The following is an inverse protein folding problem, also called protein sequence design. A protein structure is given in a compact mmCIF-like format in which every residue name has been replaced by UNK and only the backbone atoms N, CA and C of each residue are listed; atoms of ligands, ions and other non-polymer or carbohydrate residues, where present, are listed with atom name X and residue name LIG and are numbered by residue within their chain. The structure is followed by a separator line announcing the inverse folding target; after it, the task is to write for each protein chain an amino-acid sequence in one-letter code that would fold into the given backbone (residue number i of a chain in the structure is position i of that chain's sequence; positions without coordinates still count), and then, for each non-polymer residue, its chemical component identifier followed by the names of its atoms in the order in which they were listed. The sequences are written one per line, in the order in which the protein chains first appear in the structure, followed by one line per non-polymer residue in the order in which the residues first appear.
data_IF_608686810380
#
_entry.id   IF_608686810380
#
_cell.length_a   1.000
_cell.length_b   1.000
_cell.length_c   1.000
_cell.angle_alpha   90.00
_cell.angle_beta   90.00
_cell.angle_gamma   90.00
#
_symmetry.space_group_name_H-M   'P 1'
#
loop_
_entity.id
_entity.type
_entity.pdbx_description
1 polymer ?
#
# COMPACT_ATOMS: atom_id res chain seq x y z
N UNK A 1 -16.75 -12.20 29.62
CA UNK A 1 -17.33 -13.33 28.60
C UNK A 1 -17.84 -12.53 27.61
N UNK A 2 -16.47 -11.97 26.14
CA UNK A 2 -17.58 -11.05 25.19
C UNK A 2 -18.10 -11.88 24.08
N UNK A 3 -19.27 -11.90 24.13
CA UNK A 3 -20.32 -12.13 23.03
C UNK A 3 -19.07 -12.46 21.52
N UNK A 4 -19.03 -13.32 21.30
CA UNK A 4 -18.53 -13.85 19.35
C UNK A 4 -20.17 -13.46 18.30
N UNK A 5 -20.36 -12.01 18.35
CA UNK A 5 -22.06 -12.35 17.37
C UNK A 5 -21.19 -11.50 16.43
N UNK A 6 -20.32 -12.66 15.48
CA UNK A 6 -20.70 -13.14 13.79
C UNK A 6 -19.88 -13.62 13.58
N UNK A 7 -20.71 -14.89 13.77
CA UNK A 7 -20.06 -15.99 12.81
C UNK A 7 -20.25 -15.58 11.30
N UNK A 8 -19.19 -14.77 10.86
CA UNK A 8 -19.35 -14.60 9.13
C UNK A 8 -19.39 -15.58 8.36
N UNK A 9 -19.42 -15.93 7.06
CA UNK A 9 -19.46 -16.48 6.41
C UNK A 9 -18.67 -17.58 6.37
N UNK A 10 -17.51 -17.48 6.98
CA UNK A 10 -15.99 -18.10 6.72
C UNK A 10 -15.08 -16.99 6.10
N UNK A 11 -15.68 -16.84 5.13
CA UNK A 11 -14.57 -15.71 4.04
C UNK A 11 -14.01 -14.81 4.24
N UNK A 12 -14.31 -13.58 5.47
CA UNK A 12 -14.42 -13.01 5.77
C UNK A 12 -13.52 -13.08 6.88
N UNK A 13 -12.26 -12.44 7.41
CA UNK A 13 -11.04 -12.20 8.19
C UNK A 13 -10.70 -11.03 8.74
N UNK A 14 -10.33 -11.28 9.79
CA UNK A 14 -9.40 -10.02 10.09
C UNK A 14 -7.50 -10.72 10.84
N UNK A 15 -7.18 -9.79 9.69
CA UNK A 15 -5.69 -10.17 9.85
C UNK A 15 -5.12 -8.95 10.93
N UNK A 16 -3.67 -9.73 11.23
CA UNK A 16 -3.01 -8.27 12.58
C UNK A 16 -1.77 -8.11 11.86
N UNK A 17 -1.14 -6.75 12.05
CA UNK A 17 0.09 -6.69 11.44
C UNK A 17 0.14 -6.87 10.62
N UNK A 18 -0.08 -7.03 9.25
CA UNK A 18 0.33 -7.17 8.36
C UNK A 18 1.01 -6.02 7.38
N UNK A 19 1.81 -6.33 7.00
CA UNK A 19 2.62 -5.05 5.70
C UNK A 19 2.00 -4.68 4.75
N UNK A 20 1.89 -3.43 4.71
CA UNK A 20 1.08 -2.65 3.71
C UNK A 20 2.26 -2.44 2.29
N UNK A 21 1.91 -2.85 0.65
CA UNK A 21 2.29 -2.78 -0.46
C UNK A 21 1.60 -2.24 -1.47
N UNK A 22 2.15 -1.25 -2.44
CA UNK A 22 0.98 -1.00 -3.58
C UNK A 22 0.00 -0.02 -2.86
N UNK A 23 0.50 0.96 -2.28
CA UNK A 23 -0.64 1.65 -1.53
C UNK A 23 -1.53 2.95 -1.92
N UNK A 24 -0.26 3.11 -3.38
CA UNK A 24 -0.83 4.04 -3.94
C UNK A 24 -2.24 4.20 -4.44
N UNK A 25 -2.68 3.10 -4.82
CA UNK A 25 -4.04 2.67 -4.76
C UNK A 25 -5.06 2.89 -3.94
N UNK A 26 -4.65 3.28 -2.78
CA UNK A 26 -5.55 3.43 -1.87
C UNK A 26 -6.06 4.70 -1.84
N UNK A 27 -5.33 5.61 -2.13
CA UNK A 27 -5.46 7.11 -2.37
C UNK A 27 -6.13 7.11 -3.73
N UNK A 28 -5.78 7.18 -5.20
CA UNK A 28 -6.30 7.20 -6.46
C UNK A 28 -6.43 5.95 -7.10
N UNK A 29 -7.59 6.17 -7.85
CA UNK A 29 -7.65 4.38 -8.95
C UNK A 29 -6.37 4.58 -9.37
N UNK A 30 -5.93 3.50 -9.89
CA UNK A 30 -4.82 3.05 -10.89
C UNK A 30 -5.45 1.29 -11.07
N UNK A 31 -5.22 1.20 -12.38
CA UNK A 31 -4.60 0.07 -13.42
C UNK A 31 -4.05 -0.73 -12.71
N UNK A 32 -4.16 -2.40 -12.68
CA UNK A 32 -3.16 -3.07 -11.92
C UNK A 32 -2.02 -3.25 -12.92
N UNK A 33 -1.96 -3.11 -14.22
CA UNK A 33 -1.18 -3.28 -15.04
C UNK A 33 -1.59 -2.19 -16.67
N UNK A 34 -0.49 -1.86 -17.16
CA UNK A 34 -0.73 -0.92 -18.76
C UNK A 34 -1.63 -1.85 -19.62
N UNK A 35 -1.57 -3.30 -19.68
CA UNK A 35 -2.67 -3.83 -20.13
C UNK A 35 -4.21 -3.70 -19.60
N UNK A 36 -4.45 -3.25 -18.81
CA UNK A 36 -5.65 -2.99 -17.53
C UNK A 36 -6.84 -1.69 -18.02
N UNK A 37 -7.74 -1.90 -18.35
CA UNK A 37 -8.25 -0.41 -18.78
C UNK A 37 -9.32 -0.14 -17.27
N UNK A 38 -9.34 -0.92 -16.61
CA UNK A 38 -10.20 -0.71 -15.14
C UNK A 38 -9.02 -0.12 -13.89
N UNK A 39 -9.73 0.68 -14.03
CA UNK A 39 -9.13 1.53 -12.44
C UNK A 39 -9.65 1.14 -11.31
N UNK A 40 -8.80 0.69 -10.08
CA UNK A 40 -9.24 -0.01 -8.60
C UNK A 40 -8.54 0.74 -7.68
N UNK A 41 -9.28 0.88 -6.88
CA UNK A 41 -8.65 0.62 -5.38
C UNK A 41 -8.02 -0.43 -5.04
N UNK A 42 -6.91 -0.74 -4.59
CA UNK A 42 -6.29 -1.96 -4.01
C UNK A 42 -5.23 -1.59 -2.85
N UNK A 43 -4.12 -2.47 -2.83
CA UNK A 43 -3.36 -2.83 -2.30
C UNK A 43 -3.13 -4.18 -1.87
N UNK A 44 -1.64 -4.54 -1.91
CA UNK A 44 -1.17 -5.89 -1.36
C UNK A 44 -0.81 -6.09 0.37
N UNK A 45 -0.90 -7.44 0.80
CA UNK A 45 -0.78 -7.17 2.50
C UNK A 45 0.65 -8.58 2.47
N UNK A 46 1.63 -8.09 3.09
CA UNK A 46 2.66 -9.11 3.10
C UNK A 46 2.51 -9.81 4.39
N UNK A 47 2.65 -11.12 4.71
CA UNK A 47 2.78 -11.84 5.75
C UNK A 47 3.98 -12.15 5.73
N UNK A 48 4.68 -11.37 6.96
CA UNK A 48 5.90 -11.43 6.94
C UNK A 48 6.28 -13.16 7.81
N UNK A 49 7.07 -13.93 7.69
CA UNK A 49 7.44 -15.38 7.84
C UNK A 49 8.06 -15.08 9.48
N UNK A 50 8.53 -14.40 9.68
CA UNK A 50 9.07 -13.58 11.10
C UNK A 50 8.62 -13.76 12.15
N UNK A 51 7.13 -12.57 11.83
CA UNK A 51 6.36 -12.09 12.70
C UNK A 51 5.45 -13.23 13.39
N UNK A 52 5.79 -12.87 14.64
CA UNK A 52 4.41 -13.69 15.81
C UNK A 52 2.86 -13.95 15.03
N UNK A 53 2.75 -13.38 14.17
CA UNK A 53 1.38 -12.96 13.81
C UNK A 53 1.28 -14.15 12.57
N UNK A 54 2.50 -14.80 12.15
CA UNK A 54 2.34 -15.49 10.99
C UNK A 54 1.53 -16.42 10.48
N UNK A 55 1.60 -17.21 11.85
CA UNK A 55 0.66 -18.24 11.88
C UNK A 55 -0.49 -18.52 11.68
N UNK A 56 -1.07 -17.58 12.65
CA UNK A 56 -2.15 -17.26 12.76
C UNK A 56 -3.11 -16.65 11.85
N UNK A 57 -2.43 -15.85 10.72
CA UNK A 57 -2.84 -14.67 9.39
C UNK A 57 -2.59 -15.75 8.61
N UNK A 58 -1.82 -16.71 8.31
CA UNK A 58 -1.64 -17.95 7.13
C UNK A 58 -3.02 -18.64 7.50
N UNK A 59 -3.45 -19.24 9.01
CA UNK A 59 -4.15 -20.50 9.02
C UNK A 59 -5.43 -20.04 8.78
N UNK A 60 -5.65 -17.80 9.19
CA UNK A 60 -6.92 -17.31 8.73
C UNK A 60 -7.38 -17.22 7.03
N UNK A 61 -6.20 -16.85 6.77
CA UNK A 61 -6.22 -16.70 4.93
C UNK A 61 -6.43 -18.31 4.35
N UNK A 62 -5.54 -19.01 4.99
CA UNK A 62 -6.46 -20.26 4.14
C UNK A 62 -7.09 -20.95 4.29
N UNK A 63 -8.15 -20.89 5.74
CA UNK A 63 -9.53 -21.24 6.19
C UNK A 63 -10.39 -20.41 4.93
N UNK A 64 -10.20 -19.19 5.22
CA UNK A 64 -11.17 -18.16 4.07
C UNK A 64 -10.76 -18.54 2.36
N UNK A 65 -9.63 -19.03 2.02
CA UNK A 65 -9.63 -19.47 0.66
C UNK A 65 -10.67 -20.93 0.29
N UNK A 66 -10.01 -21.64 1.19
CA UNK A 66 -11.58 -22.97 1.38
C UNK A 66 -12.85 -22.74 1.56
N UNK A 67 -12.99 -22.19 2.38
CA UNK A 67 -14.82 -21.28 2.46
C UNK A 67 -15.07 -20.92 0.84
N UNK A 68 -14.21 -20.21 0.52
CA UNK A 68 -14.90 -19.48 -0.86
C UNK A 68 -14.60 -20.58 -2.07
N UNK A 69 -13.47 -21.11 -2.13
CA UNK A 69 -13.56 -22.22 -2.94
C UNK A 69 -14.58 -23.21 -2.85
N UNK A 70 -15.17 -23.91 -1.40
CA UNK A 70 -16.13 -24.71 -1.21
C UNK A 70 -17.84 -23.82 -2.06
N UNK A 71 -17.52 -22.80 -1.65
CA UNK A 71 -19.14 -21.81 -1.81
C UNK A 71 -19.00 -21.57 -3.47
N UNK A 72 -17.63 -21.36 -4.08
CA UNK A 72 -17.93 -21.31 -5.19
C UNK A 72 -17.82 -22.24 -6.24
N UNK A 73 -17.38 -23.43 -5.97
CA UNK A 73 -16.49 -24.46 -7.21
C UNK A 73 -17.07 -25.99 -5.90
N UNK A 74 -17.66 -25.97 -4.77
CA UNK A 74 -17.69 -27.07 -4.80
C UNK A 74 -16.70 -28.39 -3.71
N UNK A 75 -15.33 -27.67 -3.49
CA UNK A 75 -14.24 -27.70 -3.59
C UNK A 75 -13.21 -27.06 -2.84
N UNK A 76 -12.94 -26.99 -1.24
CA UNK A 76 -12.38 -26.60 -0.54
C UNK A 76 -10.86 -26.20 -1.29
N UNK A 77 -10.44 -27.26 -1.43
CA UNK A 77 -8.56 -27.17 -2.16
C UNK A 77 -8.55 -26.64 -3.80
N UNK A 78 -9.85 -25.99 -4.37
CA UNK A 78 -9.88 -25.07 -5.44
C UNK A 78 -8.60 -24.39 -5.38
N UNK A 79 -8.22 -23.50 -4.72
CA UNK A 79 -7.14 -22.35 -4.37
C UNK A 79 -6.04 -23.12 -4.98
N UNK A 80 -5.43 -24.54 -4.70
CA UNK A 80 -4.07 -25.02 -4.94
C UNK A 80 -4.14 -25.64 -6.20
N UNK A 81 -5.47 -26.02 -6.71
CA UNK A 81 -5.40 -26.28 -8.64
C UNK A 81 -5.27 -24.88 -9.18
N UNK A 82 -5.96 -23.88 -8.52
CA UNK A 82 -6.14 -22.25 -9.33
C UNK A 82 -4.67 -21.79 -9.28
N UNK A 83 -3.93 -22.20 -8.17
CA UNK A 83 -2.52 -21.59 -8.21
C UNK A 83 -1.36 -21.93 -8.92
N UNK A 84 -1.72 -23.27 -9.13
CA UNK A 84 -0.95 -23.95 -10.28
C UNK A 84 -1.32 -23.73 -11.96
N UNK A 85 -2.22 -24.26 -12.20
CA UNK A 85 -3.11 -23.85 -13.45
C UNK A 85 -2.86 -22.39 -13.99
N UNK A 86 -3.62 -21.19 -13.22
CA UNK A 86 -3.64 -20.16 -13.68
C UNK A 86 -3.32 -19.26 -11.76
N UNK A 87 -2.13 -19.12 -11.88
CA UNK A 87 -1.45 -18.46 -10.68
C UNK A 87 -1.93 -17.04 -10.14
N UNK A 88 -1.61 -16.37 -11.04
CA UNK A 88 -2.58 -15.05 -11.42
C UNK A 88 -4.28 -14.67 -10.92
N UNK A 89 -4.71 -15.59 -10.79
CA UNK A 89 -6.36 -15.54 -10.34
C UNK A 89 -6.37 -16.60 -9.00
N UNK A 90 -5.10 -16.76 -8.39
CA UNK A 90 -5.24 -16.35 -6.93
C UNK A 90 -4.51 -15.61 -5.83
N UNK A 91 -5.44 -14.80 -5.04
CA UNK A 91 -5.02 -13.57 -4.48
C UNK A 91 -3.92 -14.07 -3.30
N UNK A 92 -3.87 -14.76 -3.10
CA UNK A 92 -3.17 -15.67 -2.18
C UNK A 92 -1.44 -16.55 -2.88
N UNK A 93 -0.61 -15.79 -2.78
CA UNK A 93 0.96 -16.57 -3.31
C UNK A 93 1.74 -16.13 -2.73
N UNK A 94 3.24 -16.83 -3.01
CA UNK A 94 4.10 -16.76 -2.15
C UNK A 94 5.10 -15.40 -3.50
N UNK A 95 5.68 -14.90 -2.39
CA UNK A 95 5.93 -13.21 -2.44
C UNK A 95 7.64 -13.47 -3.38
N UNK A 96 7.94 -14.42 -4.13
CA UNK A 96 8.59 -14.44 -5.24
C UNK A 96 8.18 -14.33 -6.24
N UNK A 97 6.97 -14.06 -5.94
CA UNK A 97 6.22 -14.02 -8.02
C UNK A 97 5.93 -12.70 -7.71
N UNK A 98 6.66 -11.77 -6.98
CA UNK A 98 6.68 -10.69 -7.09
C UNK A 98 7.71 -9.58 -7.54
N UNK A 99 7.70 -9.43 -8.67
CA UNK A 99 9.41 -9.17 -9.19
C UNK A 99 9.50 -7.83 -10.01
N UNK A 100 10.30 -6.93 -10.40
CA UNK A 100 10.83 -6.02 -11.22
C UNK A 100 11.03 -7.03 -12.58
N UNK A 101 10.99 -5.90 -13.33
CA UNK A 101 11.34 -6.27 -15.11
C UNK A 101 12.68 -6.64 -15.11
N UNK A 102 14.03 -7.18 -13.83
CA UNK A 102 14.97 -7.51 -14.14
C UNK A 102 14.81 -8.76 -13.44
N UNK A 103 13.72 -9.20 -12.64
CA UNK A 103 13.64 -10.76 -12.58
C UNK A 103 14.48 -10.70 -10.62
N UNK A 104 14.39 -9.20 -10.13
CA UNK A 104 15.03 -9.05 -8.19
C UNK A 104 13.30 -8.37 -7.99
N UNK A 105 13.24 -10.11 -6.77
CA UNK A 105 12.24 -9.92 -6.07
C UNK A 105 12.10 -8.54 -5.44
N UNK A 106 11.00 -8.02 -5.13
CA UNK A 106 10.47 -6.74 -4.31
C UNK A 106 11.07 -6.79 -2.79
N UNK A 107 11.55 -5.97 -2.22
CA UNK A 107 11.87 -5.61 -0.87
C UNK A 107 10.36 -6.12 -0.47
N UNK A 108 10.68 -7.00 0.77
CA UNK A 108 9.76 -7.16 1.72
C UNK A 108 8.74 -8.45 1.03
N UNK A 109 9.31 -9.00 0.17
CA UNK A 109 8.56 -9.83 -0.37
C UNK A 109 9.06 -11.35 -0.61
N UNK A 110 10.24 -11.03 -0.33
CA UNK A 110 11.17 -12.84 -0.35
C UNK A 110 11.48 -13.31 0.53
N UNK A 111 10.82 -14.85 0.51
CA UNK A 111 10.49 -15.73 1.60
C UNK A 111 8.80 -15.24 2.64
N UNK A 112 8.36 -14.37 2.32
CA UNK A 112 7.22 -14.48 2.62
C UNK A 112 5.68 -14.49 2.01
N UNK A 113 4.56 -14.46 2.08
CA UNK A 113 3.52 -14.88 1.87
C UNK A 113 2.97 -13.24 1.50
N UNK A 114 2.17 -13.18 0.29
CA UNK A 114 1.34 -11.99 0.15
C UNK A 114 -0.36 -12.10 -0.43
N UNK A 115 -1.17 -11.26 0.08
CA UNK A 115 -2.89 -11.61 -0.70
C UNK A 115 -2.44 -9.88 -1.02
N UNK A 116 -2.85 -10.07 -2.29
CA UNK A 116 -3.47 -9.02 -3.46
C UNK A 116 -5.07 -9.02 -3.28
N UNK A 117 -5.22 -7.70 -3.06
CA UNK A 117 -6.39 -7.35 -2.74
C UNK A 117 -6.86 -6.14 -3.40
N UNK A 118 -8.69 -5.99 -3.42
CA UNK A 118 -8.71 -4.89 -4.27
C UNK A 118 -10.02 -3.71 -3.42
N UNK A 119 -9.92 -2.92 -3.44
CA UNK A 119 -11.36 -2.42 -2.56
C UNK A 119 -12.46 -3.05 -3.02
N UNK A 120 -13.98 -2.44 -1.98
CA UNK A 120 -15.08 -3.00 -2.14
C UNK A 120 -15.88 -3.16 -3.76
N UNK A 121 -16.55 -3.64 -4.14
CA UNK A 121 -17.39 -3.92 -5.56
C UNK A 121 -16.11 -4.10 -6.72
N UNK A 122 -15.45 -5.03 -6.45
CA UNK A 122 -14.50 -5.26 -7.32
C UNK A 122 -13.50 -3.86 -7.26
N UNK A 123 -12.81 -2.92 -6.57
CA UNK A 123 -12.34 -1.95 -6.51
C UNK A 123 -12.93 -1.21 -6.96
N UNK A 124 -14.16 -1.08 -7.60
CA UNK A 124 -14.55 0.60 -7.18
C UNK A 124 -14.93 1.37 -6.77
N UNK A 125 -15.26 0.93 -5.31
CA UNK A 125 -15.09 1.70 -3.80
C UNK A 125 -13.77 1.62 -3.34
N UNK A 126 -13.43 2.82 -2.70
CA UNK A 126 -12.24 2.87 -1.46
C UNK A 126 -12.34 1.57 -0.44
N UNK A 127 -11.81 0.99 0.39
CA UNK A 127 -11.66 0.26 1.45
C UNK A 127 -11.90 1.04 2.32
N UNK A 128 -12.82 0.95 3.79
CA UNK A 128 -12.82 1.51 5.16
C UNK A 128 -11.25 2.13 5.34
N UNK A 129 -10.90 3.29 5.24
CA UNK A 129 -9.67 3.62 6.01
C UNK A 129 -9.64 4.69 7.38
N UNK A 130 -8.86 3.80 8.66
CA UNK A 130 -8.92 4.03 9.70
C UNK A 130 -7.21 4.27 10.15
N UNK A 131 -6.51 5.50 10.42
CA UNK A 131 -5.34 5.43 11.17
C UNK A 131 -5.20 4.69 12.69
N UNK A 132 -4.18 5.19 13.28
CA UNK A 132 -3.73 4.23 14.36
C UNK A 132 -5.00 4.85 15.49
N UNK A 133 -5.26 5.79 15.51
CA UNK A 133 -6.30 6.46 16.89
C UNK A 133 -7.51 6.32 16.07
N UNK A 134 -7.64 5.49 15.44
CA UNK A 134 -9.18 4.95 14.67
C UNK A 134 -9.91 6.59 14.35
N UNK A 135 -8.99 7.28 13.58
CA UNK A 135 -9.77 8.74 13.18
C UNK A 135 -10.02 8.26 11.53
N UNK A 136 -11.07 8.43 11.15
CA UNK A 136 -11.27 7.94 9.82
C UNK A 136 -11.23 9.08 8.87
N UNK A 137 -11.25 8.46 7.30
CA UNK A 137 -10.72 9.43 6.11
C UNK A 137 -12.62 10.34 5.81
N UNK A 138 -12.43 11.35 5.86
CA UNK A 138 -13.15 12.49 5.99
C UNK A 138 -14.23 12.33 5.55
N UNK A 139 -14.09 11.81 3.87
CA UNK A 139 -15.52 11.53 2.93
C UNK A 139 -16.20 10.13 3.46
N UNK A 140 -15.87 9.40 4.51
CA UNK A 140 -15.98 8.43 4.64
C UNK A 140 -16.67 8.61 6.37
N UNK A 141 -16.24 9.31 6.76
CA UNK A 141 -16.98 9.50 8.16
C UNK A 141 -18.89 10.28 8.11
N UNK A 142 -18.63 9.54 9.67
CA UNK A 142 -20.04 10.24 9.99
C UNK A 142 -20.14 11.57 10.46
N UNK A 143 -21.26 12.55 10.89
CA UNK A 143 -21.85 13.90 10.86
C UNK A 143 -21.03 14.04 12.43
N UNK A 144 -20.95 12.95 13.60
CA UNK A 144 -20.51 13.45 14.36
C UNK A 144 -19.01 12.58 14.58
N UNK A 145 -18.21 11.98 13.94
CA UNK A 145 -17.12 11.87 13.75
C UNK A 145 -15.99 12.91 13.37
N UNK A 146 -17.22 14.01 12.25
CA UNK A 146 -16.63 15.11 11.66
C UNK A 146 -16.45 16.48 12.87
N UNK A 147 -17.19 16.35 13.75
CA UNK A 147 -17.80 17.17 15.28
C UNK A 147 -17.01 17.06 15.71
N UNK A 148 -16.39 15.81 16.36
CA UNK A 148 -15.29 15.31 16.91
C UNK A 148 -14.03 15.08 16.67
N UNK A 149 -13.55 15.70 15.18
CA UNK A 149 -12.49 16.09 14.72
C UNK A 149 -11.56 14.31 14.82
N UNK A 150 -12.31 13.30 14.81
CA UNK A 150 -12.03 12.31 14.28
C UNK A 150 -11.87 11.93 13.16
N UNK A 151 -11.32 13.06 12.16
CA UNK A 151 -10.83 12.15 10.98
C UNK A 151 -9.74 13.08 10.32
N UNK A 152 -9.47 12.62 8.91
CA UNK A 152 -8.04 13.17 8.63
C UNK A 152 -8.48 12.69 7.00
N UNK A 153 -7.77 14.03 6.04
CA UNK A 153 -8.10 14.21 4.61
C UNK A 153 -7.48 13.22 4.08
N UNK A 154 -7.68 13.18 2.54
CA UNK A 154 -7.64 13.19 1.43
C UNK A 154 -5.87 12.74 1.25
N UNK A 155 -5.61 14.25 1.19
CA UNK A 155 -4.25 14.25 1.43
C UNK A 155 -3.07 13.23 2.48
N UNK A 156 -3.37 13.31 3.45
CA UNK A 156 -3.32 12.58 4.52
C UNK A 156 -2.63 10.63 4.09
N UNK A 157 -3.56 10.39 3.04
CA UNK A 157 -3.50 9.00 3.01
C UNK A 157 -2.15 8.10 2.78
N UNK A 158 -1.30 8.15 1.77
CA UNK A 158 -0.23 8.05 1.43
C UNK A 158 0.94 8.55 2.64
N UNK A 159 0.49 9.14 3.38
CA UNK A 159 1.40 8.95 4.77
C UNK A 159 0.95 8.49 5.73
N UNK A 160 -0.15 7.89 6.02
CA UNK A 160 -0.87 7.06 7.10
C UNK A 160 -0.89 5.79 6.35
N UNK A 161 -0.89 5.62 5.44
CA UNK A 161 -0.90 3.97 4.79
C UNK A 161 0.21 3.72 3.21
N UNK A 162 1.74 4.37 4.15
CA UNK A 162 2.23 4.17 3.57
C UNK A 162 3.04 2.43 3.14
N UNK A 163 3.36 2.20 1.97
CA UNK A 163 3.68 0.88 1.13
C UNK A 163 5.13 0.86 2.50
N UNK A 164 4.89 0.12 3.14
CA UNK A 164 6.15 -0.84 4.31
C UNK A 164 5.49 -0.53 5.78
N UNK A 165 4.08 0.15 6.01
CA UNK A 165 3.65 0.35 6.84
C UNK A 165 2.74 -0.84 7.38
N UNK A 166 2.82 -0.97 9.07
CA UNK A 166 2.17 -2.56 9.45
C UNK A 166 0.43 -1.79 9.75
N UNK A 167 -0.45 -2.82 9.66
CA UNK A 167 -1.68 -2.69 9.91
C UNK A 167 -2.82 -3.57 10.48
N UNK A 168 -3.47 -3.54 10.82
CA UNK A 168 -4.69 -4.66 10.90
C UNK A 168 -5.76 -4.11 9.65
N UNK A 169 -6.38 -5.39 9.20
CA UNK A 169 -6.95 -5.49 7.82
C UNK A 169 -8.14 -6.41 8.43
N UNK A 170 -9.15 -6.43 7.47
CA UNK A 170 -10.35 -7.05 6.88
C UNK A 170 -10.59 -7.40 5.73
N UNK A 171 -10.54 -8.76 5.39
CA UNK A 171 -10.40 -9.24 3.88
C UNK A 171 -11.20 -10.11 3.91
N UNK A 172 -12.21 -9.97 2.85
CA UNK A 172 -13.15 -11.00 2.11
C UNK A 172 -12.75 -11.54 0.97
N UNK A 173 -12.81 -13.12 0.77
CA UNK A 173 -12.21 -13.83 0.11
C UNK A 173 -13.66 -14.32 -0.84
N UNK A 174 -13.47 -14.56 -2.18
CA UNK A 174 -14.61 -15.14 -2.51
C UNK A 174 -14.01 -15.89 -4.88
N UNK A 175 -14.75 -16.65 -4.51
CA UNK A 175 -14.56 -17.35 -6.28
C UNK A 175 -15.28 -16.48 -7.53
N UNK A 176 -14.67 -16.72 -8.27
CA UNK A 176 -15.66 -16.35 -10.06
C UNK A 176 -14.90 -17.72 -10.83
N UNK A 177 -16.38 -17.79 -11.48
CA UNK A 177 -15.89 -18.64 -12.67
C UNK A 177 -16.07 -17.51 -14.08
N UNK A 178 -15.87 -15.91 -13.84
CA UNK A 178 -16.11 -15.09 -15.07
C UNK A 178 -14.89 -15.32 -15.70
N UNK A 179 -14.50 -15.75 -17.07
CA UNK A 179 -13.40 -15.97 -17.64
C UNK A 179 -13.00 -17.13 -17.79
N UNK A 180 -12.48 -17.67 -15.97
CA UNK A 180 -11.89 -19.21 -15.53
C UNK A 180 -11.94 -18.38 -14.27
N UNK A 181 -11.60 -20.39 -13.35
CA UNK A 181 -11.78 -20.58 -11.96
C UNK A 181 -10.95 -19.15 -11.50
N UNK A 182 -10.91 -18.66 -10.04
CA UNK A 182 -10.24 -17.48 -9.48
C UNK A 182 -10.68 -17.26 -7.84
N UNK A 183 -10.09 -17.27 -7.31
CA UNK A 183 -10.15 -16.78 -6.03
C UNK A 183 -10.02 -15.72 -5.83
N UNK A 184 -10.54 -14.39 -5.54
CA UNK A 184 -10.10 -13.10 -5.22
C UNK A 184 -10.37 -12.44 -3.76
N UNK A 185 -10.13 -11.30 -3.44
CA UNK A 185 -10.05 -10.94 -2.42
C UNK A 185 -10.36 -9.39 -2.73
N UNK A 186 -11.18 -9.25 -1.42
CA UNK A 186 -11.77 -7.85 -1.58
C UNK A 186 -11.27 -6.84 -0.36
N UNK A 187 -11.32 -5.62 -0.08
CA UNK A 187 -10.66 -5.14 0.90
C UNK A 187 -11.87 -4.80 2.01
N UNK A 188 -12.04 -4.61 2.90
CA UNK A 188 -13.07 -4.37 3.60
C UNK A 188 -12.79 -2.89 4.41
N UNK A 189 -11.77 -3.38 5.46
CA UNK A 189 -11.14 -2.04 5.91
C UNK A 189 -9.30 -2.24 6.39
N UNK A 190 -8.87 -1.08 6.42
CA UNK A 190 -7.70 -1.06 6.70
C UNK A 190 -7.43 -0.24 8.18
N UNK A 191 -6.89 -0.41 8.97
CA UNK A 191 -6.26 0.38 9.95
C UNK A 191 -4.93 0.29 10.55
N UNK A 192 -4.30 1.57 9.53
CA UNK A 192 -2.62 1.52 9.93
C UNK A 192 -2.05 2.07 11.33
N UNK A 193 -0.99 1.29 11.60
CA UNK A 193 -0.06 1.66 13.13
C UNK A 193 0.83 2.40 12.56
N UNK A 194 0.60 2.89 11.81
CA UNK A 194 1.73 4.56 11.31
C UNK A 194 3.20 4.41 11.64
N UNK A 195 3.34 3.00 11.24
CA UNK A 195 5.23 2.28 11.83
C UNK A 195 5.41 1.04 10.97
N UNK A 196 6.81 0.85 10.51
CA UNK A 196 7.15 0.31 9.44
C UNK A 196 8.31 1.31 8.75
N UNK A 197 9.02 0.16 8.55
CA UNK A 197 10.47 0.62 7.02
C UNK A 197 9.41 0.94 6.15
N UNK A 198 9.62 2.37 5.44
CA UNK A 198 8.78 2.66 4.41
C UNK A 198 9.27 1.62 2.54
N UNK A 199 8.68 1.05 2.06
CA UNK A 199 9.47 -0.08 1.10
C UNK A 199 8.80 0.93 -0.34
N UNK A 200 9.73 0.75 -1.14
CA UNK A 200 10.02 1.45 -2.69
C UNK A 200 8.65 1.05 -3.84
N UNK A 201 8.07 1.62 -4.02
CA UNK A 201 7.18 1.32 -4.97
C UNK A 201 6.32 2.79 -5.64
N UNK A 202 6.82 3.56 -5.70
CA UNK A 202 7.00 4.47 -6.22
C UNK A 202 8.13 4.64 -7.49
N UNK A 203 7.58 5.24 -8.93
CA UNK A 203 9.20 5.46 -9.51
C UNK A 203 10.22 5.80 -8.54
N UNK A 204 11.29 4.90 -8.89
CA UNK A 204 13.10 5.23 -8.49
C UNK A 204 13.49 6.43 -9.14
N UNK A 205 13.74 7.49 -8.82
CA UNK A 205 14.80 8.59 -8.91
C UNK A 205 15.26 8.26 -8.47
N UNK A 206 17.00 7.78 -8.91
CA UNK A 206 18.14 7.91 -7.97
C UNK A 206 18.60 9.05 -8.64
N UNK A 207 19.78 9.66 -7.92
CA UNK A 207 21.08 10.74 -8.29
C UNK A 207 21.08 10.76 -9.40
N UNK A 208 21.25 9.60 -10.47
CA UNK A 208 21.31 9.70 -11.85
C UNK A 208 20.42 10.21 -13.11
N UNK A 209 19.31 9.97 -12.30
CA UNK A 209 17.90 10.37 -12.93
C UNK A 209 17.97 11.94 -12.42
N UNK A 210 18.53 12.57 -12.38
CA UNK A 210 18.49 14.32 -11.57
C UNK A 210 19.91 14.40 -12.72
N UNK A 211 19.67 15.89 -13.77
CA UNK A 211 21.08 16.00 -14.46
C UNK A 211 21.30 17.03 -13.41
N UNK A 212 22.85 16.73 -13.43
CA UNK A 212 23.95 17.17 -12.45
C UNK A 212 23.59 19.27 -12.36
N UNK A 213 23.49 19.61 -11.61
CA UNK A 213 23.44 21.28 -11.71
C UNK A 213 24.71 21.92 -12.68
N UNK A 214 23.99 22.70 -13.41
CA UNK A 214 24.92 23.24 -14.02
C UNK A 214 25.82 24.46 -12.32
N UNK A 215 27.08 23.92 -12.29
CA UNK A 215 27.97 25.09 -11.47
C UNK A 215 27.72 26.12 -12.11
N UNK A 216 26.94 26.87 -11.68
CA UNK A 216 26.90 28.50 -11.62
C UNK A 216 28.19 29.15 -10.95
N UNK A 217 29.59 28.48 -10.76
CA UNK A 217 30.69 28.70 -10.30
C UNK A 217 31.15 30.24 -10.86
N UNK A 218 29.56 31.26 -10.79
CA UNK A 218 29.83 32.78 -10.70
C UNK A 218 29.97 33.41 -9.83
N UNK A 219 30.87 32.98 -8.53
CA UNK A 219 30.89 33.72 -7.18
C UNK A 219 32.76 33.98 -7.51
N UNK A 220 32.67 34.93 -8.22
CA UNK A 220 34.39 35.40 -8.43
C UNK A 220 34.09 37.17 -8.22
N UNK A 221 33.99 37.49 -8.04
CA UNK A 221 34.62 39.09 -7.86
C UNK A 221 34.13 39.75 -6.45
N UNK A 222 35.26 39.66 -5.39
CA UNK A 222 35.55 40.06 -4.20
C UNK A 222 36.04 41.88 -4.47
N UNK A 223 35.78 42.72 -4.11
CA UNK A 223 36.68 43.92 -4.46
C UNK A 223 38.37 43.83 -4.05
N UNK A 224 38.95 44.18 -5.17
CA UNK A 224 40.09 44.50 -5.29
C UNK A 224 40.62 45.49 -4.95
N UNK A 225 41.49 45.63 -4.40
CA UNK A 225 42.20 46.76 -3.47
C UNK A 225 43.14 47.17 -4.50
N UNK A 226 42.91 48.60 -5.21
CA UNK A 226 44.27 49.16 -6.06
C UNK A 226 44.05 50.76 -5.50
N UNK A 227 45.15 51.08 -4.94
CA UNK A 227 45.50 52.79 -4.83
C UNK A 227 46.05 53.13 -5.65
N UNK A 228 45.96 54.48 -5.57
CA UNK A 228 46.81 55.68 -5.91
C UNK A 228 46.07 56.42 -6.56
N UNK A 229 46.00 58.08 -7.37
CA UNK A 229 46.48 58.48 -6.54
C UNK A 229 45.77 60.19 -7.06
N UNK A 230 46.60 61.10 -6.27
CA UNK A 230 46.43 62.34 -6.60
C UNK A 230 45.19 63.90 -5.82
N UNK A 231 45.87 64.72 -5.37
CA UNK A 231 45.71 66.28 -5.44
C UNK A 231 44.21 66.69 -5.50
N UNK A 232 43.68 67.54 -4.87
CA UNK A 232 44.38 68.82 -4.00
C UNK A 232 43.23 69.60 -3.27
N UNK A 233 43.38 70.15 -2.54
CA UNK A 233 43.08 71.49 -1.97
C UNK A 233 41.29 72.05 -1.15
N UNK A 234 41.95 72.47 -0.21
CA UNK A 234 40.95 73.95 0.01
C UNK A 234 39.66 73.62 0.67
N UNK A 235 39.83 73.93 2.01
CA UNK A 235 39.31 74.77 2.79
C UNK A 235 37.98 74.89 3.65
N UNK A 236 38.12 74.96 5.00
CA UNK A 236 37.32 75.62 5.91
C UNK A 236 35.78 74.94 6.10
N UNK A 237 35.81 75.21 7.68
CA UNK A 237 34.90 75.10 8.69
C UNK A 237 34.11 74.30 8.97
#
# INVERSE_FOLDING_TARGET
MATDSNKGDGRTVQLKRVRLSFTNRLKDKATTSAESDKETHGCNFILEADQPEFEANNAKVVGALKEAGLQAFKNEDAYKTIAEDAPKRVCYRKGEKWKNKEGKVYAGYEGNRAVTANGPSGGTKRPKLLDRRKRVLRDQATGEQIKANMVFGEGEILDIFYGGCYADVILSFYGTDKGSRGIFCSIEAIRSHENGERMGGGIYVDADDFDNLEDDDTFDSGPSQSGKSSESDDLLL
#
